data_IF_926179052434
#
_entry.id   IF_926179052434
#
_cell.length_a   1.000
_cell.length_b   1.000
_cell.length_c   1.000
_cell.angle_alpha   90.00
_cell.angle_beta   90.00
_cell.angle_gamma   90.00
#
_symmetry.space_group_name_H-M   'P 1'
#
loop_
_entity.id
_entity.type
_entity.pdbx_description
1 polymer ?
#
# COMPACT_ATOMS: atom_id res chain seq x y z
N UNK A 1 7.83 -1.89 -1.98
CA UNK A 1 6.93 -2.54 -2.12
C UNK A 1 6.50 -3.60 -2.20
N UNK A 2 6.07 -4.80 -1.77
CA UNK A 2 5.95 -5.80 -2.15
C UNK A 2 4.53 -6.61 -1.34
N UNK A 3 4.16 -7.73 -2.03
CA UNK A 3 3.25 -8.64 -1.00
C UNK A 3 1.62 -7.46 -1.73
N UNK A 4 0.41 -7.93 -0.87
CA UNK A 4 -0.60 -6.69 -0.62
C UNK A 4 -0.25 -6.02 0.54
N UNK A 5 -0.57 -4.79 -0.31
CA UNK A 5 -0.91 -3.40 0.79
C UNK A 5 -1.71 -2.74 0.68
N UNK A 6 -2.01 -1.62 0.54
CA UNK A 6 -2.52 -0.47 0.55
C UNK A 6 -1.99 0.89 0.10
N UNK A 7 -2.87 1.65 -1.08
CA UNK A 7 -2.15 3.05 -0.78
C UNK A 7 -3.53 3.86 -0.55
N UNK A 8 -3.40 4.92 0.84
CA UNK A 8 -3.86 5.72 1.09
C UNK A 8 -3.47 6.97 1.11
N UNK A 9 -4.40 8.11 1.42
CA UNK A 9 -4.13 9.77 1.43
C UNK A 9 -5.79 10.21 1.64
N UNK A 10 -5.34 11.22 1.54
CA UNK A 10 -6.87 12.19 1.60
C UNK A 10 -7.01 13.15 0.50
N UNK A 11 -7.86 13.98 0.76
CA UNK A 11 -8.47 15.27 -0.36
C UNK A 11 -9.69 15.90 0.22
N UNK A 12 -9.46 16.90 -0.24
CA UNK A 12 -10.80 17.62 0.81
C UNK A 12 -11.69 17.99 -0.12
N UNK A 13 -12.66 17.66 -1.26
CA UNK A 13 -12.95 17.70 -2.10
C UNK A 13 -12.61 16.95 -3.53
N UNK A 14 -13.57 16.14 -3.70
CA UNK A 14 -13.59 15.09 -4.52
C UNK A 14 -15.18 14.29 -4.90
N UNK A 15 -15.81 14.14 -6.18
CA UNK A 15 -16.50 13.31 -6.49
C UNK A 15 -16.27 11.94 -6.36
N UNK A 16 -15.03 11.64 -7.00
CA UNK A 16 -13.98 9.95 -7.07
C UNK A 16 -12.55 10.73 -6.86
N UNK A 17 -11.78 9.17 -5.99
CA UNK A 17 -10.25 9.47 -6.13
C UNK A 17 -9.87 8.11 -7.33
N UNK A 18 -9.04 8.70 -8.36
CA UNK A 18 -8.62 7.71 -8.88
C UNK A 18 -6.94 7.49 -8.48
N UNK A 19 -6.77 6.33 -8.49
CA UNK A 19 -4.95 5.96 -8.50
C UNK A 19 -4.67 5.21 -9.96
N UNK A 20 -3.93 5.75 -10.52
CA UNK A 20 -3.55 5.51 -11.67
C UNK A 20 -2.29 4.85 -11.34
N UNK A 21 -2.38 3.47 -11.89
CA UNK A 21 -1.17 2.39 -11.10
C UNK A 21 -0.16 2.39 -12.41
N UNK A 22 0.83 2.65 -12.89
CA UNK A 22 1.62 2.44 -13.96
C UNK A 22 0.87 2.46 -15.03
N UNK A 23 -0.34 3.58 -15.29
CA UNK A 23 -0.90 3.81 -16.57
C UNK A 23 -1.93 3.27 -16.50
N UNK A 24 -2.46 2.36 -15.62
CA UNK A 24 -3.97 1.74 -15.84
C UNK A 24 -4.61 2.45 -14.37
N UNK A 25 -5.88 3.39 -14.73
CA UNK A 25 -6.44 4.17 -13.92
C UNK A 25 -7.62 3.03 -12.83
N UNK A 26 -7.90 3.24 -11.80
CA UNK A 26 -7.96 2.44 -10.64
C UNK A 26 -8.72 3.34 -9.58
N UNK A 27 -10.52 3.02 -9.48
CA UNK A 27 -10.77 3.96 -8.45
C UNK A 27 -10.72 3.58 -6.86
N UNK A 28 -10.23 4.39 -5.96
CA UNK A 28 -10.05 4.25 -4.70
C UNK A 28 -11.55 4.22 -3.86
N UNK A 29 -11.40 3.66 -3.03
CA UNK A 29 -12.46 3.87 -2.08
C UNK A 29 -12.29 5.46 -1.25
N UNK A 30 -13.48 6.84 -1.54
CA UNK A 30 -13.28 7.71 -0.71
C UNK A 30 -14.20 7.72 0.06
N UNK A 31 -14.30 8.99 1.11
CA UNK A 31 -14.94 9.43 2.07
C UNK A 31 -14.58 8.75 3.41
N UNK A 32 -13.79 8.04 3.47
CA UNK A 32 -13.41 7.52 4.51
C UNK A 32 -13.01 8.24 5.83
N UNK A 33 -12.93 7.91 7.17
CA UNK A 33 -13.26 9.33 8.03
C UNK A 33 -11.11 9.68 8.65
N UNK A 34 -11.24 11.16 8.69
CA UNK A 34 -10.07 11.22 8.31
C UNK A 34 -10.20 12.63 9.72
N UNK A 35 -10.39 12.07 10.99
CA UNK A 35 -10.76 13.18 11.87
C UNK A 35 -9.39 14.53 12.01
N UNK A 36 -8.37 14.27 11.37
CA UNK A 36 -6.88 15.21 11.19
C UNK A 36 -7.07 16.09 10.37
N UNK A 37 -7.88 15.73 9.37
CA UNK A 37 -7.89 17.29 7.90
C UNK A 37 -9.22 17.78 8.73
N UNK A 38 -9.74 17.56 9.82
CA UNK A 38 -10.94 18.78 9.86
C UNK A 38 -10.88 20.24 9.79
N UNK A 39 -9.16 21.08 10.17
CA UNK A 39 -8.89 22.12 10.10
C UNK A 39 -8.50 22.55 8.85
N UNK A 40 -8.43 21.80 8.32
CA UNK A 40 -7.51 21.95 6.26
C UNK A 40 -9.10 21.94 5.49
N UNK A 41 -9.52 20.67 5.83
CA UNK A 41 -10.73 20.79 4.78
C UNK A 41 -12.36 21.05 5.16
N UNK A 42 -12.54 21.69 6.59
CA UNK A 42 -13.77 21.79 7.56
C UNK A 42 -14.50 20.34 7.21
N UNK A 43 -14.43 19.50 7.22
CA UNK A 43 -14.50 18.57 7.78
C UNK A 43 -13.76 17.22 7.33
N UNK A 44 -14.09 15.99 7.89
CA UNK A 44 -13.55 14.38 8.34
C UNK A 44 -13.77 13.55 7.03
N UNK A 45 -14.87 13.98 6.03
CA UNK A 45 -14.88 12.14 4.96
C UNK A 45 -13.83 12.90 4.19
N UNK A 46 -12.77 12.81 4.44
CA UNK A 46 -11.75 12.96 3.14
C UNK A 46 -10.49 11.89 3.25
N UNK A 47 -10.49 10.85 3.73
CA UNK A 47 -9.86 9.72 3.46
C UNK A 47 -10.39 8.94 2.00
N UNK A 48 -9.06 8.61 1.28
CA UNK A 48 -9.19 7.54 0.22
C UNK A 48 -8.61 6.77 0.48
N UNK A 49 -8.35 5.10 0.11
CA UNK A 49 -7.93 4.07 0.06
C UNK A 49 -8.19 3.23 -1.01
N UNK A 50 -7.15 2.38 -1.54
CA UNK A 50 -6.95 1.43 -2.67
C UNK A 50 -6.39 0.21 -1.93
N UNK A 51 -6.61 -1.12 -2.24
CA UNK A 51 -5.95 -2.36 -1.46
C UNK A 51 -4.89 -2.85 -3.60
N UNK A 52 -4.19 -2.80 -3.27
CA UNK A 52 -3.22 -3.44 -4.11
C UNK A 52 -2.44 -4.54 -4.01
N UNK A 53 -1.95 -5.60 -4.20
CA UNK A 53 -1.26 -6.44 -4.51
C UNK A 53 -0.35 -5.77 -5.45
N UNK A 54 0.93 -5.65 -4.98
CA UNK A 54 1.53 -5.17 -5.82
C UNK A 54 3.04 -6.25 -6.80
N UNK A 55 2.59 -7.48 -6.83
CA UNK A 55 2.95 -8.00 -7.23
C UNK A 55 2.22 -8.08 -8.90
N UNK A 56 1.03 -7.55 -9.27
CA UNK A 56 0.56 -7.22 -10.56
C UNK A 56 1.25 -6.66 -11.22
N UNK A 57 2.15 -5.61 -10.39
CA UNK A 57 2.74 -4.14 -11.77
C UNK A 57 4.43 -5.06 -12.07
N UNK A 58 4.66 -6.16 -11.52
CA UNK A 58 5.86 -7.02 -11.59
C UNK A 58 7.20 -6.07 -10.92
N UNK A 59 8.42 -6.42 -10.99
CA UNK A 59 9.53 -6.10 -10.42
C UNK A 59 9.98 -4.75 -10.86
N UNK A 60 10.47 -3.65 -10.32
CA UNK A 60 10.77 -2.56 -10.89
C UNK A 60 10.48 -1.33 -10.68
N UNK A 61 10.78 0.00 -11.01
CA UNK A 61 9.87 1.15 -10.65
C UNK A 61 8.89 1.42 -11.27
N UNK A 62 7.76 1.96 -10.73
CA UNK A 62 6.74 2.28 -11.45
C UNK A 62 6.15 3.67 -11.23
N UNK A 63 5.54 4.60 -11.70
CA UNK A 63 4.68 5.67 -11.23
C UNK A 63 3.65 5.37 -10.91
N UNK A 64 3.19 6.35 -9.57
CA UNK A 64 1.58 6.26 -9.31
C UNK A 64 1.24 7.43 -8.88
N UNK A 65 0.24 7.79 -9.84
CA UNK A 65 -0.97 9.29 -9.77
C UNK A 65 -1.87 9.41 -9.18
N UNK A 66 -2.52 9.99 -7.84
CA UNK A 66 -3.26 10.11 -7.51
C UNK A 66 -3.93 11.49 -8.07
N UNK A 67 -5.57 11.50 -8.61
CA UNK A 67 -6.43 11.87 -9.23
C UNK A 67 -7.63 12.26 -8.86
N UNK A 68 -8.18 13.35 -8.12
CA UNK A 68 -9.60 13.98 -8.03
C UNK A 68 -9.83 14.36 -9.11
N UNK A 69 -11.28 14.12 -8.91
CA UNK A 69 -12.20 14.34 -10.16
C UNK A 69 -11.41 14.40 -11.62
N UNK A 70 -10.27 13.58 -12.18
CA UNK A 70 -9.54 13.59 -13.03
C UNK A 70 -8.34 14.74 -13.17
N UNK A 71 -8.12 15.88 -11.82
CA UNK A 71 -7.22 16.46 -11.56
C UNK A 71 -6.32 15.73 -10.83
N UNK A 72 -4.55 15.42 -11.36
CA UNK A 72 -3.56 14.96 -10.57
C UNK A 72 -3.62 15.94 -9.49
N UNK A 73 -3.11 15.66 -8.23
CA UNK A 73 -2.73 16.32 -7.10
C UNK A 73 -1.56 16.02 -6.38
N UNK A 74 -1.44 14.68 -6.38
CA UNK A 74 -0.29 13.92 -6.34
C UNK A 74 0.57 13.09 -6.72
N UNK A 75 1.85 12.47 -6.84
CA UNK A 75 2.60 11.42 -7.85
C UNK A 75 3.75 11.03 -6.76
N UNK A 76 4.19 9.81 -7.74
CA UNK A 76 5.51 9.61 -6.94
C UNK A 76 5.88 8.00 -7.22
N UNK A 77 7.16 7.48 -6.84
CA UNK A 77 7.67 6.62 -7.80
C UNK A 77 7.81 5.46 -6.62
N UNK A 78 7.46 4.03 -6.68
CA UNK A 78 7.31 3.10 -6.00
C UNK A 78 8.33 1.60 -6.80
N UNK A 79 9.39 1.42 -5.98
CA UNK A 79 9.79 0.39 -6.71
C UNK A 79 9.36 -1.18 -6.01
N UNK A 80 8.59 -1.63 -6.96
CA UNK A 80 8.22 -2.90 -6.95
C UNK A 80 9.53 -4.29 -6.30
N UNK A 81 9.04 -5.03 -5.72
CA UNK A 81 10.28 -6.19 -5.11
C UNK A 81 9.30 -7.37 -5.40
N UNK A 82 8.95 -8.13 -5.63
CA UNK A 82 8.57 -9.31 -6.20
C UNK A 82 8.97 -11.17 -6.26
N UNK A 83 8.01 -12.11 -5.83
CA UNK A 83 8.75 -13.72 -5.86
C UNK A 83 8.69 -13.50 -7.78
N UNK A 84 8.12 -13.28 -8.30
CA UNK A 84 8.20 -13.45 -10.00
C UNK A 84 6.67 -13.92 -10.07
N UNK A 85 5.59 -14.48 -9.13
CA UNK A 85 4.27 -14.79 -9.80
C UNK A 85 3.40 -13.21 -8.86
N UNK A 86 2.09 -13.45 -9.57
CA UNK A 86 1.09 -12.86 -8.84
C UNK A 86 0.61 -12.91 -7.45
N UNK A 87 0.31 -14.09 -6.90
CA UNK A 87 0.17 -15.14 -5.98
C UNK A 87 0.75 -16.25 -5.58
N UNK A 88 1.72 -15.95 -4.70
CA UNK A 88 1.94 -17.67 -4.21
C UNK A 88 1.29 -18.19 -3.32
N UNK A 89 1.28 -19.66 -3.76
CA UNK A 89 0.40 -21.08 -2.44
C UNK A 89 1.22 -21.82 -1.99
N UNK A 90 0.88 -22.36 -1.22
CA UNK A 90 1.43 -22.93 -0.66
C UNK A 90 3.02 -23.44 -0.06
N UNK A 91 3.15 -22.09 0.54
CA UNK A 91 4.52 -21.67 0.69
C UNK A 91 4.16 -21.49 2.10
N UNK A 92 5.70 -22.13 3.24
CA UNK A 92 5.32 -21.96 4.84
C UNK A 92 7.25 -21.80 4.80
N UNK A 93 7.33 -20.62 5.82
CA UNK A 93 8.95 -20.43 6.41
C UNK A 93 8.68 -19.46 7.41
N UNK A 94 9.49 -20.11 8.41
CA UNK A 94 10.11 -19.07 9.76
C UNK A 94 11.56 -18.67 9.26
N UNK A 95 11.68 -17.49 9.96
CA UNK A 95 12.81 -17.13 9.56
C UNK A 95 13.20 -16.12 10.90
N UNK A 96 13.92 -16.12 11.31
CA UNK A 96 14.69 -15.64 12.20
C UNK A 96 15.91 -14.48 11.89
N UNK A 97 15.34 -12.69 12.71
CA UNK A 97 16.61 -12.04 12.20
C UNK A 97 17.01 -11.84 13.36
N UNK A 98 18.07 -11.94 13.51
CA UNK A 98 19.12 -11.25 14.79
C UNK A 98 19.23 -10.11 14.72
N UNK A 99 19.64 -9.40 15.77
CA UNK A 99 20.22 -8.39 16.16
C UNK A 99 18.97 -6.89 15.66
N UNK A 100 17.97 -7.41 15.99
CA UNK A 100 16.65 -6.64 15.61
C UNK A 100 15.77 -6.76 16.36
N UNK A 101 14.64 -5.29 17.14
CA UNK A 101 15.27 -4.22 16.54
C UNK A 101 16.31 -3.52 16.98
N UNK A 102 17.31 -4.00 18.04
CA UNK A 102 18.23 -3.47 18.96
C UNK A 102 19.10 -4.54 18.44
N UNK A 103 20.60 -4.07 18.92
CA UNK A 103 21.50 -6.13 18.62
C UNK A 103 21.35 -6.11 19.92
N UNK A 104 21.42 -7.44 19.69
CA UNK A 104 21.48 -8.25 21.27
C UNK A 104 19.61 -8.84 20.93
N UNK A 105 19.18 -8.32 20.42
CA UNK A 105 17.62 -9.06 20.60
C UNK A 105 17.42 -9.52 18.76
N UNK A 106 16.37 -10.21 19.08
CA UNK A 106 15.57 -11.46 17.99
C UNK A 106 14.21 -11.44 17.44
N UNK A 107 13.88 -10.85 16.25
CA UNK A 107 12.86 -10.61 15.65
C UNK A 107 12.66 -12.15 14.76
N UNK A 108 11.41 -12.99 15.01
CA UNK A 108 10.76 -13.94 14.22
C UNK A 108 10.12 -13.48 13.51
N UNK A 109 10.06 -13.84 11.98
CA UNK A 109 9.03 -13.78 11.20
C UNK A 109 8.66 -14.62 10.27
N UNK A 110 7.45 -15.31 9.89
CA UNK A 110 6.75 -15.83 9.34
C UNK A 110 6.30 -15.87 8.24
N UNK A 111 6.26 -16.25 7.03
CA UNK A 111 5.45 -16.14 5.36
C UNK A 111 3.82 -16.20 6.18
N UNK A 112 2.93 -15.29 5.77
CA UNK A 112 1.62 -14.53 5.49
C UNK A 112 1.41 -15.01 3.97
N UNK A 113 0.59 -15.83 3.72
CA UNK A 113 0.13 -16.28 2.29
C UNK A 113 -0.97 -15.13 2.01
N UNK A 114 -1.71 -15.38 2.90
CA UNK A 114 -2.59 -13.85 2.26
C UNK A 114 -2.44 -12.20 2.26
N UNK A 115 -1.29 -11.79 2.57
CA UNK A 115 -0.10 -10.78 2.64
C UNK A 115 0.48 -11.18 1.67
N UNK A 116 1.21 -12.14 0.89
CA UNK A 116 2.12 -12.12 0.68
C UNK A 116 3.45 -11.62 0.55
N UNK A 117 3.52 -11.62 2.15
CA UNK A 117 4.61 -10.90 2.86
C UNK A 117 5.15 -11.58 4.28
N UNK A 118 6.46 -11.55 4.62
CA UNK A 118 6.18 -11.43 5.93
C UNK A 118 6.02 -11.36 7.09
N UNK A 119 5.55 -11.42 8.24
CA UNK A 119 4.67 -10.94 9.67
C UNK A 119 5.95 -11.52 10.52
N UNK A 120 5.40 -10.21 11.90
CA UNK A 120 6.57 -10.98 13.10
C UNK A 120 5.48 -11.82 13.87
N UNK A 121 6.37 -12.37 14.22
CA UNK A 121 5.16 -13.15 15.35
C UNK A 121 6.36 -13.86 16.77
N UNK A 122 5.32 -14.08 17.79
CA UNK A 122 6.05 -14.41 18.99
C UNK A 122 6.95 -15.07 19.10
#
# INVERSE_FOLDING_TARGET
>A
QSGVGVISGWACEAEEIVIELAGTPVLAAYGTPRGDTQGECGDSNNGFVLLVNWNNLGPGEHEIRALADGVEFARTTVRVTTLGVEFLEGMRRTVVVPDFPHPGETTTLRWEEALQNFVIIP
#
